data_IF_553348972910
#
_entry.id   IF_553348972910
#
_cell.length_a   1.000
_cell.length_b   1.000
_cell.length_c   1.000
_cell.angle_alpha   90.00
_cell.angle_beta   90.00
_cell.angle_gamma   90.00
#
_symmetry.space_group_name_H-M   'P 1'
#
loop_
_entity.id
_entity.type
_entity.pdbx_description
1 polymer ?
#
# COMPACT_ATOMS: atom_id res chain seq x y z
N UNK A 1 -24.68 26.19 70.52
CA UNK A 1 -23.98 26.28 68.69
C UNK A 1 -22.93 25.82 68.23
N UNK A 2 -22.08 26.63 68.71
CA UNK A 2 -20.51 26.45 68.69
C UNK A 2 -19.67 25.32 68.43
N UNK A 3 -19.84 24.78 69.71
CA UNK A 3 -19.14 23.38 70.01
C UNK A 3 -19.68 22.36 68.99
N UNK A 4 -20.98 22.56 68.44
CA UNK A 4 -21.29 21.43 67.95
C UNK A 4 -20.77 21.23 66.40
N UNK A 5 -20.95 22.85 66.06
CA UNK A 5 -20.33 23.23 64.64
C UNK A 5 -19.34 22.33 64.32
N UNK A 6 -18.23 22.11 65.15
CA UNK A 6 -16.41 22.51 65.46
C UNK A 6 -16.77 20.58 65.74
N UNK A 7 -17.25 20.08 66.15
CA UNK A 7 -17.14 18.10 66.02
C UNK A 7 -18.02 18.03 64.82
N UNK A 8 -18.51 18.62 64.37
CA UNK A 8 -18.82 18.31 63.45
C UNK A 8 -18.17 18.31 61.87
N UNK A 9 -17.42 19.47 61.61
CA UNK A 9 -16.33 20.02 60.88
C UNK A 9 -15.29 18.97 61.03
N UNK A 10 -14.91 18.39 62.13
CA UNK A 10 -13.91 17.57 62.98
C UNK A 10 -14.18 16.26 62.32
N UNK A 11 -15.03 15.93 62.03
CA UNK A 11 -15.98 14.73 61.20
C UNK A 11 -16.02 14.63 60.21
N UNK A 12 -16.26 15.55 59.47
CA UNK A 12 -16.60 15.67 58.22
C UNK A 12 -14.83 15.84 57.24
N UNK A 13 -13.98 16.40 58.14
CA UNK A 13 -12.37 16.20 57.85
C UNK A 13 -11.81 15.13 57.83
N UNK A 14 -11.82 14.41 58.98
CA UNK A 14 -11.79 12.89 59.00
C UNK A 14 -12.06 11.85 58.24
N UNK A 15 -13.63 12.06 58.17
CA UNK A 15 -14.37 11.31 57.01
C UNK A 15 -14.19 11.57 55.68
N UNK A 16 -13.43 12.57 55.66
CA UNK A 16 -12.60 12.73 53.93
C UNK A 16 -11.60 12.25 53.31
N UNK A 17 -10.95 12.59 55.18
CA UNK A 17 -9.45 11.76 55.24
C UNK A 17 -8.71 10.26 54.92
N UNK A 18 -9.91 10.05 55.60
CA UNK A 18 -9.40 8.60 55.77
C UNK A 18 -9.97 7.73 54.85
N UNK A 19 -10.22 7.83 53.75
CA UNK A 19 -10.72 7.33 52.47
C UNK A 19 -9.82 7.47 51.34
N UNK A 20 -9.18 8.87 51.79
CA UNK A 20 -7.89 9.05 50.95
C UNK A 20 -6.63 8.58 51.11
N UNK A 21 -6.63 8.52 52.71
CA UNK A 21 -5.42 7.48 53.29
C UNK A 21 -5.31 6.05 53.27
N UNK A 22 -6.75 5.52 52.66
CA UNK A 22 -7.24 4.06 52.89
C UNK A 22 -6.97 3.63 51.19
N UNK A 23 -7.43 4.82 50.17
CA UNK A 23 -7.02 4.81 49.00
C UNK A 23 -5.48 4.54 48.46
N UNK A 24 -4.69 5.54 49.13
CA UNK A 24 -3.30 5.68 48.94
C UNK A 24 -2.80 4.31 49.57
N UNK A 25 -3.11 3.74 51.04
CA UNK A 25 -2.30 2.66 51.19
C UNK A 25 -2.95 1.55 50.59
N UNK A 26 -4.28 1.24 49.73
CA UNK A 26 -4.52 0.43 49.11
C UNK A 26 -3.62 0.30 47.70
N UNK A 27 -3.20 1.81 46.76
CA UNK A 27 -2.73 1.62 46.09
C UNK A 27 -1.35 1.02 46.08
N UNK A 28 -0.87 1.35 47.39
CA UNK A 28 0.57 0.55 47.44
C UNK A 28 0.56 -0.72 47.94
N UNK A 29 -0.38 -1.46 48.07
CA UNK A 29 -0.01 -2.81 48.17
C UNK A 29 -0.34 -3.58 46.75
N UNK A 30 -1.61 -3.03 46.05
CA UNK A 30 -2.25 -3.35 44.95
C UNK A 30 -1.49 -3.26 43.55
N UNK A 31 -1.32 -1.61 43.16
CA UNK A 31 -0.93 -0.75 42.70
C UNK A 31 0.86 -0.95 42.01
N UNK A 32 1.05 -0.86 41.06
CA UNK A 32 2.85 -0.19 40.77
C UNK A 32 3.93 -0.05 41.47
N UNK A 33 4.68 -0.64 41.64
CA UNK A 33 5.78 -0.39 42.88
C UNK A 33 6.33 0.92 42.97
N UNK A 34 6.82 1.39 44.31
CA UNK A 34 6.93 2.54 44.10
C UNK A 34 8.12 2.95 43.46
N UNK A 35 8.22 4.18 42.64
CA UNK A 35 9.50 5.21 42.20
C UNK A 35 9.44 3.91 40.81
N UNK A 36 8.68 3.45 40.06
CA UNK A 36 8.70 2.39 38.84
C UNK A 36 8.31 3.44 37.88
N UNK A 37 8.96 3.78 36.92
CA UNK A 37 8.51 4.94 35.47
C UNK A 37 8.56 3.82 34.05
N UNK A 38 7.81 4.42 33.55
CA UNK A 38 7.82 4.04 32.08
C UNK A 38 8.05 4.99 31.14
N UNK A 39 9.43 5.36 30.50
CA UNK A 39 9.69 6.14 29.01
C UNK A 39 9.44 7.00 29.77
N UNK A 40 10.13 7.23 31.14
CA UNK A 40 10.42 8.53 31.95
C UNK A 40 9.11 9.38 32.83
N UNK A 41 7.86 8.48 32.53
CA UNK A 41 6.49 8.75 33.56
C UNK A 41 6.27 7.70 34.14
N UNK A 42 6.31 8.83 35.58
CA UNK A 42 5.85 7.80 36.98
C UNK A 42 4.65 7.19 36.71
N UNK A 43 4.57 5.65 37.28
CA UNK A 43 3.72 5.00 37.10
C UNK A 43 3.50 4.26 38.44
N UNK A 44 4.27 4.76 39.48
CA UNK A 44 3.73 3.90 40.89
C UNK A 44 2.41 4.36 41.47
N UNK A 45 1.78 3.19 42.19
CA UNK A 45 0.41 3.20 42.92
C UNK A 45 -0.50 3.32 41.58
N UNK A 46 -0.13 2.89 40.35
CA UNK A 46 -1.34 2.68 39.14
C UNK A 46 -1.76 1.27 39.51
N UNK A 47 -3.27 1.19 39.10
CA UNK A 47 -3.89 0.02 38.66
C UNK A 47 -3.69 -0.87 37.36
N UNK A 48 -3.32 -1.67 37.58
CA UNK A 48 -3.26 -2.73 36.02
C UNK A 48 -4.11 -1.83 34.85
N UNK A 49 -5.47 -1.55 34.92
CA UNK A 49 -6.63 -1.09 33.89
C UNK A 49 -5.84 0.54 33.88
N UNK A 50 -5.51 1.26 34.91
CA UNK A 50 -4.81 2.62 34.39
C UNK A 50 -3.17 3.05 34.01
N UNK A 51 -2.62 1.46 33.85
CA UNK A 51 -1.20 1.57 32.96
C UNK A 51 -1.76 1.48 32.01
N UNK A 52 -2.74 0.13 31.92
CA UNK A 52 -3.18 -0.36 30.15
C UNK A 52 -3.50 1.32 29.38
N UNK A 53 -4.28 1.70 30.11
CA UNK A 53 -4.52 3.36 29.35
C UNK A 53 -3.12 4.37 29.07
N UNK A 54 -2.43 4.34 29.86
CA UNK A 54 -1.02 5.05 29.42
C UNK A 54 -0.27 4.27 28.60
N UNK A 55 -0.10 2.82 28.63
CA UNK A 55 0.24 2.03 27.64
C UNK A 55 -0.10 2.63 26.70
N UNK A 56 -1.29 2.51 26.26
CA UNK A 56 -2.31 2.80 24.67
C UNK A 56 -2.20 3.63 24.15
N UNK A 57 -1.82 4.84 25.53
CA UNK A 57 -1.69 6.02 24.90
C UNK A 57 -0.47 6.72 24.10
N UNK A 58 0.43 6.11 24.62
CA UNK A 58 2.04 5.71 24.49
C UNK A 58 1.76 5.15 23.49
N UNK A 59 1.47 4.17 22.89
CA UNK A 59 1.51 3.57 21.53
C UNK A 59 1.12 4.21 20.12
N UNK A 60 -0.38 4.93 20.58
CA UNK A 60 -0.97 5.70 19.70
C UNK A 60 0.29 6.81 19.32
N UNK A 61 1.12 7.42 19.83
CA UNK A 61 2.31 8.15 20.03
C UNK A 61 3.16 7.21 18.77
N UNK A 62 4.06 6.15 19.76
CA UNK A 62 5.19 4.68 19.07
C UNK A 62 5.00 4.58 18.24
N UNK A 63 3.53 3.78 17.54
CA UNK A 63 3.24 2.67 16.65
C UNK A 63 3.39 3.53 15.32
N UNK A 64 3.97 2.80 14.37
CA UNK A 64 4.19 3.55 13.24
C UNK A 64 3.59 1.99 12.39
N UNK A 65 2.79 1.89 11.41
CA UNK A 65 2.41 0.97 10.62
C UNK A 65 3.96 0.33 9.69
N UNK A 66 3.87 -0.56 8.85
CA UNK A 66 4.87 -0.74 8.29
C UNK A 66 4.80 -0.16 6.74
N UNK A 67 5.51 0.11 5.99
CA UNK A 67 4.99 0.60 4.63
C UNK A 67 6.27 -0.70 3.74
N UNK A 68 5.66 -0.62 2.66
CA UNK A 68 6.11 -1.73 1.71
C UNK A 68 6.89 -1.11 0.66
N UNK A 69 7.90 -1.54 0.16
CA UNK A 69 8.86 -0.92 -1.09
C UNK A 69 7.83 -0.57 -2.24
N UNK A 70 7.82 -0.39 -3.09
CA UNK A 70 6.96 0.29 -4.21
C UNK A 70 7.96 1.17 -5.36
N UNK A 71 7.28 0.86 -6.26
CA UNK A 71 7.89 1.32 -7.59
C UNK A 71 7.41 3.04 -7.78
N UNK A 72 7.98 4.23 -7.63
CA UNK A 72 7.60 5.56 -7.98
C UNK A 72 6.89 5.29 -9.06
N UNK A 73 5.76 6.09 -9.56
CA UNK A 73 4.95 5.44 -10.72
C UNK A 73 5.44 6.42 -12.20
N UNK A 74 6.28 8.14 -11.58
CA UNK A 74 6.42 8.70 -12.84
C UNK A 74 7.94 8.16 -12.95
N UNK A 75 8.84 8.84 -12.35
CA UNK A 75 10.38 8.39 -12.33
C UNK A 75 10.32 6.65 -12.23
N UNK A 76 10.16 6.09 -12.11
CA UNK A 76 10.28 4.56 -11.71
C UNK A 76 11.56 4.38 -10.44
N UNK A 77 11.62 4.81 -9.82
CA UNK A 77 12.64 4.54 -8.86
C UNK A 77 11.83 3.50 -7.52
N UNK A 78 12.78 3.18 -7.20
CA UNK A 78 12.41 2.43 -5.60
C UNK A 78 12.43 3.14 -4.59
N UNK A 79 11.07 3.49 -4.07
CA UNK A 79 10.71 3.58 -2.85
C UNK A 79 11.43 2.89 -1.77
N UNK A 80 11.79 2.79 -0.92
CA UNK A 80 12.14 1.99 -0.14
C UNK A 80 11.34 1.77 1.11
N UNK A 81 11.02 0.68 1.38
CA UNK A 81 10.32 -0.44 2.79
C UNK A 81 10.54 0.14 3.95
N UNK A 82 9.62 0.73 4.80
CA UNK A 82 9.62 1.27 6.33
C UNK A 82 9.16 0.05 7.16
N UNK A 83 10.17 -0.10 7.94
CA UNK A 83 9.46 -1.25 9.40
C UNK A 83 8.47 -0.48 10.14
N UNK A 84 7.58 -1.19 10.06
CA UNK A 84 6.62 -0.96 11.46
C UNK A 84 7.06 -1.07 13.13
N UNK A 85 6.71 -0.13 13.62
CA UNK A 85 6.26 -0.56 14.89
C UNK A 85 5.30 -0.56 16.30
N UNK A 86 4.68 -1.86 16.60
CA UNK A 86 3.31 -1.89 17.77
C UNK A 86 4.35 -1.93 18.68
N UNK A 87 3.63 -1.61 20.07
CA UNK A 87 3.86 -1.87 21.16
C UNK A 87 2.81 -2.79 21.51
N UNK A 88 3.66 -3.59 21.89
CA UNK A 88 3.32 -5.54 23.02
C UNK A 88 2.31 -4.46 24.31
N UNK A 89 1.43 -4.03 24.20
CA UNK A 89 0.43 -3.26 25.41
C UNK A 89 0.51 -4.32 26.46
N UNK A 90 0.21 -5.95 26.61
CA UNK A 90 -0.27 -6.64 27.70
C UNK A 90 1.47 -7.00 28.38
N UNK A 91 2.42 -7.06 26.57
CA UNK A 91 3.38 -7.18 28.32
C UNK A 91 4.27 -5.97 28.46
N UNK A 92 3.79 -5.09 28.34
CA UNK A 92 4.76 -3.85 28.63
C UNK A 92 3.52 -4.01 30.19
N UNK A 93 2.41 -3.74 30.20
CA UNK A 93 1.43 -3.63 31.17
C UNK A 93 2.20 -4.55 32.18
N UNK A 94 2.21 -6.26 32.05
CA UNK A 94 2.48 -7.31 33.01
C UNK A 94 3.63 -6.98 33.14
N UNK A 95 5.06 -5.83 32.32
CA UNK A 95 6.15 -5.84 33.09
C UNK A 95 6.38 -4.83 34.26
N UNK A 96 5.35 -3.44 33.46
CA UNK A 96 5.21 -2.26 34.71
C UNK A 96 4.45 -2.83 36.01
N UNK A 97 3.35 -3.74 35.69
CA UNK A 97 2.92 -4.53 37.33
C UNK A 97 3.72 -5.24 38.03
N UNK A 98 4.93 -5.98 37.82
CA UNK A 98 5.61 -6.76 37.61
C UNK A 98 6.76 -6.36 38.41
N UNK A 99 7.55 -5.27 37.79
CA UNK A 99 9.01 -4.55 38.01
C UNK A 99 9.10 -4.14 39.72
N UNK A 100 10.30 -4.44 40.00
CA UNK A 100 10.54 -4.07 41.66
C UNK A 100 10.89 -2.40 41.44
N UNK A 101 10.59 -2.05 42.93
CA UNK A 101 10.58 -0.77 43.32
C UNK A 101 11.67 -0.28 42.90
N UNK A 102 11.64 1.25 42.10
CA UNK A 102 12.85 1.91 41.64
C UNK A 102 13.14 1.49 40.17
N UNK A 103 12.35 0.28 39.29
CA UNK A 103 12.93 0.23 38.07
C UNK A 103 12.29 0.91 37.18
N UNK A 104 13.29 1.60 36.13
CA UNK A 104 12.89 2.36 35.29
C UNK A 104 12.80 1.16 33.65
N UNK A 105 11.52 1.71 33.34
CA UNK A 105 11.31 0.67 32.09
C UNK A 105 11.17 1.65 30.49
N UNK A 106 11.28 0.55 29.77
CA UNK A 106 10.50 1.14 28.27
C UNK A 106 9.22 0.18 27.84
N UNK A 107 8.59 0.89 27.03
CA UNK A 107 7.54 0.24 26.46
C UNK A 107 8.00 -0.91 25.45
N UNK A 108 7.77 -2.29 25.94
CA UNK A 108 8.12 -3.02 25.03
C UNK A 108 7.81 -3.18 23.61
N UNK A 109 8.35 -3.42 22.60
CA UNK A 109 8.08 -3.02 20.54
C UNK A 109 8.02 -3.73 20.24
N UNK A 110 7.28 -4.44 19.00
CA UNK A 110 7.89 -5.66 18.20
C UNK A 110 7.97 -4.68 16.63
N UNK A 111 8.79 -5.21 15.96
CA UNK A 111 8.96 -4.75 14.75
C UNK A 111 8.23 -5.37 13.34
N UNK A 112 7.55 -4.81 12.96
CA UNK A 112 6.68 -5.27 11.58
C UNK A 112 7.40 -5.14 10.43
N UNK A 113 7.99 -6.52 10.05
CA UNK A 113 8.74 -6.05 8.62
C UNK A 113 7.65 -6.24 7.17
N UNK A 114 7.80 -5.59 6.63
CA UNK A 114 6.74 -6.01 5.31
C UNK A 114 7.02 -6.82 4.39
N UNK A 115 5.87 -7.29 3.70
CA UNK A 115 5.87 -8.38 3.36
C UNK A 115 6.90 -8.30 1.83
N UNK A 116 7.17 -6.77 1.51
CA UNK A 116 7.71 -6.36 0.31
C UNK A 116 8.76 -5.33 0.63
N UNK A 117 10.12 -5.63 0.97
CA UNK A 117 11.08 -5.19 1.42
C UNK A 117 11.64 -5.09 -0.47
N UNK A 118 12.69 -4.00 0.10
CA UNK A 118 13.91 -2.87 -1.18
C UNK A 118 14.45 -3.98 -1.78
N UNK A 119 15.04 -5.27 -0.66
CA UNK A 119 16.07 -6.35 -1.60
C UNK A 119 15.12 -7.44 -2.24
N UNK A 120 14.09 -6.91 -2.55
CA UNK A 120 12.93 -7.75 -3.36
C UNK A 120 12.94 -7.25 -4.50
N UNK A 121 13.15 -5.94 -4.70
CA UNK A 121 13.27 -5.06 -6.28
C UNK A 121 14.82 -4.94 -6.28
N UNK A 122 15.89 -5.30 -5.90
CA UNK A 122 17.36 -5.49 -6.29
C UNK A 122 17.47 -6.46 -7.41
N UNK A 123 18.39 -5.83 -8.40
CA UNK A 123 18.61 -6.47 -9.62
C UNK A 123 17.28 -6.80 -10.51
N UNK A 124 16.31 -5.86 -10.92
CA UNK A 124 15.19 -5.69 -11.83
C UNK A 124 15.62 -4.83 -12.79
N UNK A 125 16.86 -5.42 -13.72
CA UNK A 125 17.04 -4.53 -14.56
C UNK A 125 17.37 -5.31 -15.96
N UNK A 126 17.08 -6.38 -16.23
CA UNK A 126 16.62 -7.12 -17.51
C UNK A 126 15.46 -6.93 -18.07
N UNK A 127 15.64 -6.84 -19.51
CA UNK A 127 14.80 -6.59 -20.41
C UNK A 127 14.06 -8.23 -20.53
N UNK A 128 13.18 -8.78 -20.08
CA UNK A 128 12.25 -10.09 -20.16
C UNK A 128 11.73 -10.13 -21.54
N UNK A 129 11.15 -9.35 -22.00
CA UNK A 129 10.36 -9.14 -23.29
C UNK A 129 10.39 -7.51 -23.47
N UNK A 130 10.20 -6.86 -24.65
CA UNK A 130 10.44 -5.82 -25.65
C UNK A 130 9.78 -5.79 -27.18
N UNK A 131 8.67 -5.11 -27.22
CA UNK A 131 7.57 -5.31 -28.14
C UNK A 131 7.19 -3.68 -28.26
N UNK A 132 7.16 -3.03 -29.52
CA UNK A 132 6.65 -1.95 -29.98
C UNK A 132 6.28 -1.95 -31.66
N UNK A 133 5.46 -0.68 -31.62
CA UNK A 133 3.96 -1.01 -32.83
C UNK A 133 4.63 0.43 -33.08
N UNK A 134 4.24 0.88 -34.52
CA UNK A 134 4.37 1.90 -35.44
C UNK A 134 3.23 2.87 -34.03
N UNK A 135 4.07 4.47 -34.19
CA UNK A 135 2.91 5.13 -33.76
C UNK A 135 1.99 6.18 -35.01
N UNK A 136 0.92 5.91 -35.03
CA UNK A 136 -0.01 6.28 -36.39
C UNK A 136 -1.00 6.97 -36.00
N UNK A 137 -1.87 7.81 -36.30
CA UNK A 137 -2.90 8.19 -36.58
C UNK A 137 -2.99 10.40 -35.87
N UNK A 138 -4.15 10.25 -35.74
CA UNK A 138 -4.83 11.75 -35.34
C UNK A 138 -3.94 12.21 -33.97
N UNK A 139 -3.05 13.56 -33.69
CA UNK A 139 -2.99 13.82 -32.21
C UNK A 139 -3.84 13.77 -31.18
N UNK A 140 -5.31 13.08 -31.23
CA UNK A 140 -6.00 13.05 -30.08
C UNK A 140 -5.71 11.78 -29.63
N UNK A 141 -5.51 10.44 -30.89
CA UNK A 141 -5.28 9.01 -30.89
C UNK A 141 -4.01 9.01 -29.97
N UNK A 142 -3.04 10.03 -30.32
CA UNK A 142 -1.66 9.86 -29.79
C UNK A 142 -2.10 10.23 -28.27
N UNK A 143 -2.51 11.09 -28.02
CA UNK A 143 -2.87 11.91 -26.99
C UNK A 143 -3.53 10.35 -25.88
N UNK A 144 -4.11 9.83 -26.37
CA UNK A 144 -4.97 8.51 -25.86
C UNK A 144 -3.86 7.28 -25.26
N UNK A 145 -3.18 7.07 -26.46
CA UNK A 145 -2.00 6.41 -26.40
C UNK A 145 -1.30 6.68 -25.13
N UNK A 146 -0.41 7.73 -25.33
CA UNK A 146 0.34 8.29 -24.34
C UNK A 146 -0.60 8.30 -22.92
N UNK A 147 -1.43 8.69 -22.54
CA UNK A 147 -2.90 8.44 -21.27
C UNK A 147 -2.47 6.82 -21.06
N UNK A 148 -2.41 5.79 -21.67
CA UNK A 148 -2.92 4.85 -21.59
C UNK A 148 -1.65 3.85 -21.13
N UNK A 149 -0.47 4.50 -21.75
CA UNK A 149 1.14 4.31 -21.39
C UNK A 149 1.37 4.69 -20.44
N UNK A 150 1.21 5.71 -19.65
CA UNK A 150 2.07 6.16 -18.33
C UNK A 150 0.76 5.51 -17.55
N UNK A 151 -0.20 5.63 -17.73
CA UNK A 151 -1.12 4.25 -16.80
C UNK A 151 -0.37 3.07 -16.44
N UNK A 152 0.20 2.22 -17.75
CA UNK A 152 0.74 1.08 -17.26
C UNK A 152 2.18 1.26 -17.32
N UNK A 153 2.97 2.44 -17.46
CA UNK A 153 4.20 1.93 -16.93
C UNK A 153 4.40 2.03 -15.26
N UNK A 154 5.53 1.66 -15.01
CA UNK A 154 6.52 1.46 -14.03
C UNK A 154 5.47 0.64 -13.00
N UNK A 155 4.45 -0.24 -13.71
CA UNK A 155 3.46 -1.35 -12.80
C UNK A 155 4.33 -2.17 -12.01
N UNK A 156 4.49 -2.46 -10.78
CA UNK A 156 5.18 -3.77 -10.62
C UNK A 156 3.81 -4.74 -10.24
N UNK A 157 4.22 -5.84 -10.66
CA UNK A 157 3.84 -7.46 -10.81
C UNK A 157 4.19 -8.26 -9.76
N UNK A 158 3.99 -8.63 -8.92
CA UNK A 158 4.15 -9.74 -8.30
C UNK A 158 4.44 -10.69 -8.54
N UNK A 159 4.86 -11.98 -7.59
CA UNK A 159 4.71 -13.31 -8.44
C UNK A 159 3.30 -13.92 -8.02
N UNK A 160 2.97 -14.66 -9.25
CA UNK A 160 1.34 -15.04 -9.15
C UNK A 160 0.40 -13.65 -8.93
N UNK A 161 0.84 -12.79 -9.30
CA UNK A 161 -0.09 -12.02 -9.23
C UNK A 161 -0.47 -11.91 -10.83
N UNK A 162 -1.84 -11.55 -10.64
CA UNK A 162 -2.57 -11.20 -12.49
C UNK A 162 -2.87 -9.81 -12.45
N UNK A 163 -2.28 -9.25 -13.42
CA UNK A 163 -2.07 -7.72 -14.22
C UNK A 163 -3.34 -7.75 -14.74
N UNK A 164 -4.43 -6.84 -14.39
CA UNK A 164 -5.31 -6.40 -15.78
C UNK A 164 -5.15 -4.62 -15.86
N UNK A 165 -5.45 -5.24 -17.55
CA UNK A 165 -5.28 -3.88 -18.03
C UNK A 165 -6.33 -2.61 -18.32
N UNK A 166 -7.88 -3.32 -18.24
CA UNK A 166 -8.33 -2.48 -17.37
C UNK A 166 -8.87 -2.19 -16.13
N UNK A 167 -8.20 -3.03 -15.09
CA UNK A 167 -7.63 -2.46 -13.91
C UNK A 167 -6.91 -1.37 -13.48
N UNK A 168 -5.84 -1.27 -14.34
CA UNK A 168 -4.80 -0.58 -14.14
C UNK A 168 -5.18 0.82 -15.14
N UNK A 169 -5.61 1.15 -16.47
CA UNK A 169 -5.59 1.89 -16.81
C UNK A 169 -7.58 2.80 -16.84
N UNK A 170 -8.07 1.46 -15.90
CA UNK A 170 -9.63 1.91 -15.65
C UNK A 170 -10.31 2.26 -16.92
N UNK A 171 -11.65 3.18 -17.01
CA UNK A 171 -12.21 3.90 -17.86
C UNK A 171 -12.17 4.84 -18.70
N UNK A 172 -12.46 4.84 -19.82
CA UNK A 172 -12.22 5.98 -21.02
C UNK A 172 -12.98 6.62 -20.89
N UNK A 173 -13.08 8.04 -20.16
CA UNK A 173 -13.85 9.24 -20.30
C UNK A 173 -13.26 10.77 -20.09
N UNK A 174 -14.04 11.48 -20.84
CA UNK A 174 -13.26 12.71 -21.24
C UNK A 174 -12.63 13.35 -20.12
N UNK A 175 -13.55 13.16 -18.92
CA UNK A 175 -13.60 13.67 -17.42
C UNK A 175 -11.49 13.53 -17.08
N UNK A 176 -11.22 12.08 -17.64
CA UNK A 176 -10.06 11.19 -17.48
C UNK A 176 -8.84 11.71 -18.02
N UNK A 177 -9.11 12.33 -19.06
CA UNK A 177 -8.77 13.34 -20.46
C UNK A 177 -8.71 12.62 -21.70
N UNK A 178 -9.43 11.37 -21.72
CA UNK A 178 -9.78 11.00 -23.32
C UNK A 178 -10.33 11.30 -24.34
N UNK A 179 -9.95 11.80 -25.32
CA UNK A 179 -10.31 12.15 -26.92
C UNK A 179 -10.93 11.27 -27.59
N UNK A 180 -11.60 12.22 -28.51
CA UNK A 180 -13.05 11.42 -29.24
C UNK A 180 -11.11 10.91 -30.59
N UNK A 181 -11.47 9.37 -30.86
CA UNK A 181 -10.78 9.53 -31.40
C UNK A 181 -10.70 7.85 -32.51
N UNK A 182 -10.84 7.26 -33.79
CA UNK A 182 -11.49 6.36 -34.40
C UNK A 182 -11.31 5.02 -33.54
N UNK A 183 -12.56 4.12 -33.21
CA UNK A 183 -12.49 3.17 -32.23
C UNK A 183 -13.54 2.42 -33.36
N UNK A 184 -13.05 0.61 -33.08
CA UNK A 184 -13.62 -0.45 -33.98
C UNK A 184 -14.90 -0.77 -32.56
N UNK A 185 -16.20 -0.56 -33.66
CA UNK A 185 -17.35 -1.03 -32.48
C UNK A 185 -17.86 -2.13 -33.37
N UNK A 186 -18.09 -3.37 -32.81
CA UNK A 186 -18.55 -4.52 -33.79
C UNK A 186 -17.36 -4.95 -34.89
N UNK A 187 -18.11 -4.05 -36.23
CA UNK A 187 -17.64 -4.52 -37.96
C UNK A 187 -17.34 -3.08 -38.26
N UNK A 188 -17.78 -1.67 -37.92
CA UNK A 188 -17.24 -1.06 -37.80
C UNK A 188 -16.38 -0.08 -37.38
N UNK A 189 -15.77 0.88 -37.57
CA UNK A 189 -14.67 2.00 -37.60
C UNK A 189 -15.34 3.32 -37.14
N UNK A 190 -15.85 3.81 -35.97
CA UNK A 190 -16.68 4.93 -35.76
C UNK A 190 -16.08 5.88 -34.43
N UNK A 191 -16.02 7.26 -34.64
CA UNK A 191 -15.69 8.48 -33.54
C UNK A 191 -15.76 7.63 -31.85
N UNK A 192 -15.10 7.71 -31.47
CA UNK A 192 -15.08 7.02 -29.81
C UNK A 192 -14.32 7.62 -28.66
N UNK A 193 -14.90 7.55 -27.37
CA UNK A 193 -13.80 8.26 -26.78
C UNK A 193 -12.74 7.35 -26.52
N UNK A 194 -11.42 7.22 -26.13
CA UNK A 194 -10.11 6.48 -25.82
C UNK A 194 -9.80 5.67 -27.27
N UNK A 195 -10.40 6.21 -28.04
CA UNK A 195 -9.31 5.58 -29.65
C UNK A 195 -8.15 5.58 -29.72
N UNK A 196 -7.26 4.15 -29.83
CA UNK A 196 -5.83 3.94 -29.57
C UNK A 196 -5.03 2.83 -28.77
N UNK A 197 -6.19 2.88 -27.28
CA UNK A 197 -5.91 2.37 -26.70
C UNK A 197 -5.89 0.63 -26.60
N UNK A 198 -6.59 -0.18 -27.78
CA UNK A 198 -6.07 -1.55 -27.93
C UNK A 198 -4.68 -1.01 -28.98
N UNK A 199 -4.00 -0.87 -28.64
CA UNK A 199 -2.76 -1.00 -29.41
C UNK A 199 -1.48 -0.46 -28.32
N UNK A 200 -1.89 -0.14 -27.16
CA UNK A 200 -1.17 -0.18 -26.09
C UNK A 200 -1.47 -1.53 -25.42
N UNK A 201 -2.60 -2.05 -25.54
CA UNK A 201 -2.73 -3.62 -25.02
C UNK A 201 -2.53 -4.45 -25.77
N UNK A 202 -2.59 -4.38 -27.08
CA UNK A 202 -1.76 -5.18 -28.14
C UNK A 202 -0.80 -4.94 -28.28
N UNK A 203 0.42 -4.13 -27.85
CA UNK A 203 1.79 -4.17 -28.02
C UNK A 203 2.28 -4.90 -26.20
N UNK A 204 1.83 -4.67 -25.36
CA UNK A 204 1.62 -5.02 -23.85
C UNK A 204 1.70 -6.67 -24.19
N UNK A 205 0.88 -7.16 -24.70
CA UNK A 205 0.51 -8.53 -24.89
C UNK A 205 1.89 -9.37 -25.62
N UNK A 206 2.34 -8.50 -26.48
CA UNK A 206 3.32 -9.17 -27.30
C UNK A 206 4.74 -9.24 -26.27
N UNK A 207 5.22 -8.08 -25.47
CA UNK A 207 5.97 -7.63 -24.64
C UNK A 207 6.15 -9.07 -23.84
N UNK A 208 4.62 -8.60 -22.92
CA UNK A 208 4.16 -10.30 -21.94
C UNK A 208 5.03 -11.67 -22.43
N UNK A 209 4.26 -11.68 -23.68
CA UNK A 209 4.74 -13.23 -24.73
C UNK A 209 6.09 -13.41 -24.53
N UNK A 210 7.41 -12.16 -25.43
CA UNK A 210 8.44 -12.38 -25.61
C UNK A 210 9.05 -12.58 -24.03
N UNK A 211 8.66 -11.99 -22.75
CA UNK A 211 9.04 -12.28 -21.45
C UNK A 211 8.57 -13.67 -21.03
N UNK A 212 7.86 -14.70 -21.61
CA UNK A 212 6.94 -15.72 -22.05
C UNK A 212 6.70 -15.74 -20.46
N UNK A 213 6.06 -14.84 -19.81
CA UNK A 213 4.65 -14.47 -18.74
C UNK A 213 3.31 -15.46 -19.47
N UNK A 214 2.68 -16.15 -18.75
CA UNK A 214 1.37 -16.52 -18.30
C UNK A 214 -0.18 -15.84 -19.21
N UNK A 215 -0.10 -15.69 -20.06
CA UNK A 215 -1.96 -14.90 -20.37
C UNK A 215 -2.92 -15.51 -19.74
N UNK A 216 -3.34 -14.57 -19.50
CA UNK A 216 -4.81 -15.68 -18.65
C UNK A 216 -5.80 -14.89 -19.26
N UNK A 217 -5.96 -14.04 -19.90
CA UNK A 217 -6.94 -13.43 -20.42
C UNK A 217 -6.91 -12.89 -21.83
N UNK A 218 -6.84 -13.34 -22.88
CA UNK A 218 -6.77 -12.45 -24.42
C UNK A 218 -8.23 -12.18 -25.19
N UNK A 219 -8.31 -11.64 -25.73
CA UNK A 219 -9.25 -11.37 -27.42
C UNK A 219 -8.44 -11.15 -28.25
N UNK A 220 -8.98 -11.39 -29.41
CA UNK A 220 -8.18 -11.14 -31.04
C UNK A 220 -9.94 -9.86 -31.08
N UNK A 221 -9.29 -8.89 -31.90
CA UNK A 221 -10.53 -7.75 -32.57
C UNK A 221 -11.32 -8.43 -33.97
N UNK A 222 -12.38 -8.04 -33.88
CA UNK A 222 -13.43 -8.58 -35.37
C UNK A 222 -12.50 -7.96 -36.65
N UNK A 223 -11.73 -7.00 -36.48
CA UNK A 223 -11.20 -6.47 -37.65
C UNK A 223 -9.81 -6.15 -36.94
N UNK A 224 -8.70 -6.72 -37.83
CA UNK A 224 -7.50 -6.53 -37.95
C UNK A 224 -6.55 -5.48 -37.65
N UNK A 225 -6.41 -4.81 -36.57
CA UNK A 225 -5.62 -3.72 -36.75
C UNK A 225 -4.62 -3.40 -37.64
N UNK A 226 -4.24 -2.32 -38.40
CA UNK A 226 -3.24 -2.41 -39.34
C UNK A 226 -1.58 -1.94 -38.83
N UNK A 227 -2.13 -1.36 -37.21
CA UNK A 227 -0.38 -1.00 -36.82
C UNK A 227 0.19 -2.19 -35.96
N UNK A 228 -0.22 -4.03 -36.24
CA UNK A 228 -0.05 -5.02 -35.62
C UNK A 228 -0.41 -6.78 -36.85
N UNK A 229 0.48 -7.18 -37.03
CA UNK A 229 -0.02 -8.82 -37.52
C UNK A 229 -0.83 -9.17 -36.84
N UNK A 230 -1.82 -10.22 -37.96
CA UNK A 230 -3.09 -10.44 -37.40
C UNK A 230 -2.69 -11.76 -36.72
N UNK A 231 -3.89 -11.95 -35.56
CA UNK A 231 -3.42 -12.97 -34.42
C UNK A 231 -2.54 -12.57 -33.88
N UNK A 232 -1.86 -11.28 -33.49
CA UNK A 232 -0.76 -11.12 -32.14
C UNK A 232 -1.23 -9.65 -31.87
N UNK A 233 -2.64 -8.95 -31.29
CA UNK A 233 -3.62 -7.81 -30.97
C UNK A 233 -4.21 -8.80 -29.71
N UNK A 234 -4.93 -7.58 -28.85
CA UNK A 234 -5.07 -8.00 -27.72
C UNK A 234 -5.94 -6.85 -27.65
N UNK A 235 -7.73 -7.00 -28.13
CA UNK A 235 -8.75 -5.95 -28.09
C UNK A 235 -9.14 -5.48 -25.75
N UNK A 236 -9.48 -4.62 -25.85
CA UNK A 236 -9.95 -4.33 -24.62
C UNK A 236 -11.15 -3.66 -24.41
N UNK A 237 -12.22 -3.63 -24.28
CA UNK A 237 -13.22 -2.82 -23.68
C UNK A 237 -13.89 -2.88 -22.25
N UNK A 238 -13.90 -1.62 -21.69
CA UNK A 238 -14.51 -1.05 -20.48
C UNK A 238 -15.40 -1.29 -20.39
N UNK A 239 -15.53 -2.03 -18.96
CA UNK A 239 -14.97 -3.15 -18.16
C UNK A 239 -15.10 -4.44 -18.48
N UNK A 240 -15.58 -5.14 -19.74
CA UNK A 240 -15.79 -6.48 -20.06
C UNK A 240 -14.74 -7.04 -20.61
N UNK A 241 -13.69 -6.25 -21.58
CA UNK A 241 -13.12 -7.29 -22.26
C UNK A 241 -12.00 -6.98 -21.58
N UNK A 242 -11.21 -7.43 -21.63
CA UNK A 242 -9.63 -7.32 -20.83
C UNK A 242 -8.78 -8.08 -21.78
N UNK A 243 -7.67 -7.76 -21.29
CA UNK A 243 -6.13 -8.29 -21.15
C UNK A 243 -5.58 -8.67 -19.83
N UNK A 244 -5.48 -9.67 -19.57
CA UNK A 244 -4.88 -10.34 -18.37
C UNK A 244 -3.29 -11.13 -18.56
N UNK A 245 -2.54 -10.88 -17.68
CA UNK A 245 -1.59 -12.06 -17.91
C UNK A 245 -1.27 -11.89 -16.06
N UNK A 246 -0.47 -13.08 -15.89
CA UNK A 246 -0.05 -13.58 -14.59
C UNK A 246 1.36 -13.28 -14.35
N UNK A 247 2.02 -12.94 -14.06
CA UNK A 247 3.48 -13.04 -13.24
C UNK A 247 3.29 -14.58 -12.51
N UNK A 248 4.05 -15.78 -13.76
CA UNK A 248 4.45 -16.80 -13.36
C UNK A 248 5.85 -17.32 -12.94
N UNK A 249 6.67 -16.52 -12.57
CA UNK A 249 7.99 -16.07 -12.36
C UNK A 249 7.93 -15.77 -10.73
N UNK A 250 9.54 -16.47 -10.58
CA UNK A 250 9.48 -16.50 -8.87
C UNK A 250 10.23 -15.04 -8.53
N UNK A 251 10.08 -14.24 -9.35
CA UNK A 251 10.49 -12.97 -9.26
C UNK A 251 9.84 -11.86 -9.34
N UNK A 252 9.31 -10.34 -8.93
CA UNK A 252 8.58 -9.14 -9.55
C UNK A 252 8.55 -9.03 -10.69
N UNK A 253 8.02 -8.52 -11.71
CA UNK A 253 8.16 -7.68 -12.76
C UNK A 253 7.50 -6.61 -13.03
N UNK A 254 8.15 -5.57 -13.66
CA UNK A 254 7.45 -4.11 -13.82
C UNK A 254 7.14 -3.97 -15.41
N UNK A 255 6.02 -3.56 -15.79
CA UNK A 255 5.60 -3.34 -16.63
C UNK A 255 5.91 -2.30 -17.01
N UNK A 256 6.50 -1.62 -18.08
CA UNK A 256 7.29 -0.37 -18.71
C UNK A 256 6.67 0.22 -20.16
N UNK A 257 6.17 1.43 -20.23
CA UNK A 257 5.69 1.67 -21.23
C UNK A 257 6.03 3.02 -21.75
N UNK A 258 6.19 3.29 -22.93
CA UNK A 258 6.39 4.92 -23.45
C UNK A 258 6.45 5.07 -25.05
N UNK A 259 5.82 6.58 -25.39
CA UNK A 259 6.22 6.80 -27.04
C UNK A 259 7.89 7.21 -26.92
N UNK A 260 8.46 5.76 -27.72
CA UNK A 260 10.30 6.63 -28.18
C UNK A 260 9.95 6.90 -29.76
N UNK A 261 10.42 7.81 -29.40
CA UNK A 261 10.54 8.43 -31.15
C UNK A 261 8.96 8.04 -32.14
N UNK A 262 9.14 7.42 -33.02
CA UNK A 262 7.37 7.42 -33.95
C UNK A 262 6.94 5.93 -33.70
N UNK A 263 7.16 5.01 -31.71
CA UNK A 263 7.02 3.88 -31.74
C UNK A 263 6.41 4.27 -30.29
N UNK A 264 5.15 3.45 -30.51
CA UNK A 264 4.67 2.57 -28.97
C UNK A 264 5.50 1.44 -28.79
N UNK A 265 6.34 1.92 -27.80
CA UNK A 265 7.10 0.44 -27.07
C UNK A 265 6.60 0.06 -25.67
N UNK A 266 6.39 -0.86 -25.02
CA UNK A 266 6.00 -1.86 -23.94
C UNK A 266 7.31 -2.79 -23.83
N UNK A 267 7.77 -2.92 -22.83
CA UNK A 267 8.95 -3.83 -22.35
C UNK A 267 8.89 -4.18 -20.93
N UNK A 268 8.98 -5.23 -20.64
CA UNK A 268 8.90 -5.76 -19.11
C UNK A 268 10.12 -5.76 -18.50
N UNK A 269 10.47 -5.62 -17.33
CA UNK A 269 11.80 -5.72 -17.03
C UNK A 269 11.24 -6.92 -15.24
N UNK A 270 12.78 -7.34 -15.52
CA UNK A 270 12.54 -8.37 -14.60
C UNK A 270 13.66 -8.73 -13.82
N UNK A 271 14.06 -10.11 -13.36
CA UNK A 271 15.34 -10.71 -13.14
C UNK A 271 15.65 -11.40 -14.40
N UNK A 272 16.69 -11.85 -14.31
CA UNK A 272 17.57 -12.57 -15.10
C UNK A 272 17.98 -13.89 -14.09
N UNK A 273 17.19 -15.27 -13.89
CA UNK A 273 18.21 -16.29 -13.60
C UNK A 273 19.49 -16.68 -13.71
#
# INVERSE_FOLDING_TARGET
MRRLLAVAVLFSVLSMGVPLTLRSLHRRFFGVKPGVTLESQRMQGYYEHEVWIVVEQMAERIQRPARPAAIHKETGEVIPHENGIYVDIDATVHKVMQAPAGAELKVETVEIIPTLRTEHLEGLDTILGDFSTPLMGSPDRVHNIRLSLAAINNTLVMPGEVFSFNGVVGERTKERGYRNAPIILGEAVVPGVGGGICQTSSTLYNAVRLAKLEVVERRIHSIAPSYIQHGRDATVAWPHTDFKFRNNSPYPVIVKGAIQGWRVRVWIVGRQD
#
